data_IF_704431678970
#
_entry.id   IF_704431678970
#
_cell.length_a   1.000
_cell.length_b   1.000
_cell.length_c   1.000
_cell.angle_alpha   90.00
_cell.angle_beta   90.00
_cell.angle_gamma   90.00
#
_symmetry.space_group_name_H-M   'P 1'
#
loop_
_entity.id
_entity.type
_entity.pdbx_description
1 polymer ?
#
# COMPACT_ATOMS: atom_id res chain seq x y z
N UNK A 1 -21.23 -14.82 33.70
CA UNK A 1 -19.65 -15.15 32.26
C UNK A 1 -20.18 -14.76 31.04
N UNK A 2 -19.65 -13.58 30.98
CA UNK A 2 -19.82 -12.67 29.85
C UNK A 2 -19.63 -13.60 28.14
N UNK A 3 -20.62 -13.93 27.50
CA UNK A 3 -20.38 -14.58 26.17
C UNK A 3 -18.92 -14.33 25.38
N UNK A 4 -17.90 -14.88 25.36
CA UNK A 4 -16.79 -14.64 24.47
C UNK A 4 -17.10 -13.91 23.46
N UNK A 5 -16.68 -12.89 22.64
CA UNK A 5 -16.97 -11.81 21.59
C UNK A 5 -16.62 -13.06 20.61
N UNK A 6 -17.06 -13.54 19.56
CA UNK A 6 -16.50 -13.82 18.39
C UNK A 6 -16.06 -12.80 17.47
N UNK A 7 -14.38 -13.68 17.40
CA UNK A 7 -13.51 -12.70 17.00
C UNK A 7 -13.85 -11.74 16.01
N UNK A 8 -13.82 -10.23 15.72
CA UNK A 8 -14.49 -9.20 15.02
C UNK A 8 -14.08 -9.75 13.73
N UNK A 9 -12.96 -10.46 13.47
CA UNK A 9 -12.33 -10.94 12.12
C UNK A 9 -13.48 -11.53 11.34
N UNK A 10 -14.07 -12.13 11.58
CA UNK A 10 -15.26 -13.00 10.84
C UNK A 10 -16.01 -11.61 10.23
N UNK A 11 -16.16 -10.68 10.70
CA UNK A 11 -16.77 -9.53 9.60
C UNK A 11 -15.98 -8.85 8.63
N UNK A 12 -15.05 -9.40 8.67
CA UNK A 12 -13.81 -8.77 7.01
C UNK A 12 -13.46 -10.29 6.48
N UNK A 13 -13.85 -11.51 6.32
CA UNK A 13 -14.11 -11.88 5.70
C UNK A 13 -14.35 -11.38 4.39
N UNK A 14 -13.85 -12.12 3.48
CA UNK A 14 -14.14 -11.56 1.50
C UNK A 14 -13.77 -9.96 1.34
N UNK A 15 -13.29 -9.79 2.23
CA UNK A 15 -13.11 -8.24 2.45
C UNK A 15 -11.76 -7.43 1.69
N UNK A 16 -11.13 -6.62 1.63
CA UNK A 16 -9.88 -6.53 0.94
C UNK A 16 -9.32 -5.41 2.37
N UNK A 17 -8.51 -6.29 2.64
CA UNK A 17 -7.33 -5.71 4.11
C UNK A 17 -6.19 -5.44 3.96
N UNK A 18 -5.56 -4.50 4.63
CA UNK A 18 -4.34 -3.90 4.77
C UNK A 18 -3.69 -4.97 5.76
N UNK A 19 -2.34 -5.61 5.99
CA UNK A 19 -1.47 -6.17 6.68
C UNK A 19 -0.17 -5.46 7.05
N UNK A 20 0.13 -4.92 7.91
CA UNK A 20 1.15 -4.27 8.65
C UNK A 20 1.97 -5.98 9.00
N UNK A 21 2.88 -5.84 7.98
CA UNK A 21 3.95 -7.19 8.68
C UNK A 21 5.46 -6.66 9.55
N UNK A 22 5.75 -7.97 10.16
CA UNK A 22 7.49 -7.38 10.61
C UNK A 22 8.09 -6.85 9.41
N UNK A 23 9.21 -6.14 9.92
CA UNK A 23 9.98 -5.65 8.32
C UNK A 23 9.61 -4.53 8.07
N UNK A 24 8.61 -3.57 8.36
CA UNK A 24 8.22 -2.57 7.55
C UNK A 24 7.85 -2.71 5.94
N UNK A 25 6.86 -4.44 6.09
CA UNK A 25 6.46 -4.65 5.06
C UNK A 25 4.89 -4.53 4.82
N UNK A 26 4.16 -4.07 4.08
CA UNK A 26 2.91 -3.93 3.42
C UNK A 26 2.17 -4.94 2.47
N UNK A 27 1.35 -5.92 2.93
CA UNK A 27 0.48 -6.55 2.15
C UNK A 27 -0.75 -6.47 1.85
N UNK A 28 -1.48 -6.25 1.34
CA UNK A 28 -2.73 -5.68 0.63
C UNK A 28 -3.50 -6.78 -0.14
N UNK A 29 -4.33 -7.31 0.57
CA UNK A 29 -5.05 -8.83 -0.08
C UNK A 29 -6.60 -8.94 0.26
N UNK A 30 -7.25 -9.90 0.00
CA UNK A 30 -8.50 -10.20 0.48
C UNK A 30 -8.44 -11.64 1.09
N UNK A 31 -9.16 -11.22 2.35
CA UNK A 31 -9.28 -12.22 3.53
C UNK A 31 -10.36 -13.26 3.21
N UNK A 32 -9.42 -14.53 2.98
CA UNK A 32 -10.52 -16.04 3.17
C UNK A 32 -10.70 -16.85 4.39
N UNK A 33 -9.52 -16.50 5.52
CA UNK A 33 -10.08 -17.24 6.14
C UNK A 33 -8.85 -16.79 7.36
N UNK A 34 -9.11 -17.26 8.73
CA UNK A 34 -8.04 -16.88 9.83
C UNK A 34 -8.11 -18.11 10.45
N UNK A 35 -7.46 -18.21 11.85
CA UNK A 35 -7.27 -19.44 12.47
C UNK A 35 -7.20 -19.18 13.97
N UNK A 36 -7.65 -20.00 14.98
CA UNK A 36 -7.06 -19.36 16.26
C UNK A 36 -5.75 -18.91 17.09
N UNK A 37 -4.73 -18.75 16.04
CA UNK A 37 -3.45 -18.40 16.41
C UNK A 37 -3.06 -17.16 15.28
N UNK A 38 -4.46 -16.80 14.99
CA UNK A 38 -4.09 -15.19 13.76
C UNK A 38 -3.21 -15.24 12.40
N UNK A 39 -3.29 -16.62 12.00
CA UNK A 39 -2.78 -17.19 10.64
C UNK A 39 -3.88 -17.10 9.65
N UNK A 40 -3.86 -16.27 8.92
CA UNK A 40 -4.50 -15.52 8.05
C UNK A 40 -4.34 -15.80 6.21
N UNK A 41 -5.52 -16.68 5.59
CA UNK A 41 -5.07 -16.71 4.52
C UNK A 41 -5.47 -15.47 3.48
N UNK A 42 -4.73 -15.33 2.83
CA UNK A 42 -4.95 -13.84 1.98
C UNK A 42 -4.73 -14.31 -0.21
N UNK A 43 -5.86 -13.88 -0.18
CA UNK A 43 -5.94 -13.93 -1.79
C UNK A 43 -5.49 -12.73 -2.32
N UNK A 44 -5.01 -12.76 -3.53
CA UNK A 44 -4.44 -11.33 -4.17
C UNK A 44 -3.82 -10.56 -3.59
N UNK A 45 -2.60 -11.25 -2.70
CA UNK A 45 -1.93 -10.10 -2.74
C UNK A 45 -0.83 -9.64 -3.10
N UNK A 46 -0.98 -8.29 -2.51
CA UNK A 46 0.10 -7.64 -3.44
C UNK A 46 0.75 -7.04 -2.62
N UNK A 47 2.19 -6.86 -2.52
CA UNK A 47 3.16 -6.41 -1.52
C UNK A 47 3.60 -4.92 -1.92
N UNK A 48 3.33 -3.84 -0.75
CA UNK A 48 3.42 -2.70 -1.26
C UNK A 48 4.66 -2.11 -0.86
N UNK A 49 5.91 -2.12 -1.55
CA UNK A 49 7.55 -1.84 -1.14
C UNK A 49 7.13 -0.32 -1.15
N UNK A 50 7.02 0.22 0.03
CA UNK A 50 6.90 2.07 0.54
C UNK A 50 8.42 1.81 0.88
N UNK A 51 9.04 2.03 0.19
CA UNK A 51 9.92 3.29 0.04
C UNK A 51 9.82 4.27 0.61
N UNK A 52 9.53 4.56 2.03
CA UNK A 52 9.71 5.64 2.78
C UNK A 52 10.34 6.56 2.02
N UNK A 53 10.17 7.68 1.15
CA UNK A 53 10.57 9.04 1.07
C UNK A 53 10.15 9.72 1.95
N UNK A 54 10.15 10.10 3.06
CA UNK A 54 9.20 11.17 3.67
C UNK A 54 9.79 12.76 2.95
N UNK A 55 8.95 13.22 1.92
CA UNK A 55 9.09 14.27 1.51
C UNK A 55 8.39 15.19 1.89
N UNK A 56 8.48 15.97 3.47
CA UNK A 56 8.22 16.60 4.19
C UNK A 56 8.35 18.14 3.68
N UNK A 57 8.33 18.16 2.31
CA UNK A 57 8.89 19.79 1.66
C UNK A 57 7.90 19.93 0.31
N UNK A 58 7.10 20.77 0.30
CA UNK A 58 6.29 21.25 -0.86
C UNK A 58 7.20 21.65 -2.11
N UNK A 59 7.38 21.01 -2.79
CA UNK A 59 8.21 21.57 -4.03
C UNK A 59 7.34 22.07 -5.00
N UNK A 60 7.40 23.21 -4.81
CA UNK A 60 6.25 24.38 -5.66
C UNK A 60 7.47 24.90 -7.00
N UNK A 61 7.00 23.97 -8.01
CA UNK A 61 7.65 24.46 -9.26
C UNK A 61 6.89 25.30 -9.65
N UNK A 62 8.24 26.82 -9.81
CA UNK A 62 7.85 27.75 -10.48
C UNK A 62 8.35 27.85 -11.71
N UNK A 63 8.01 27.73 -12.95
CA UNK A 63 8.82 27.65 -14.24
C UNK A 63 8.37 29.50 -14.65
N UNK A 64 9.89 30.10 -14.67
CA UNK A 64 9.68 31.30 -15.53
C UNK A 64 10.12 31.23 -16.68
N UNK A 65 9.13 31.29 -17.28
CA UNK A 65 9.31 31.32 -19.06
C UNK A 65 9.83 32.64 -19.87
N UNK A 66 11.18 32.17 -19.62
CA UNK A 66 12.11 32.82 -21.13
C UNK A 66 12.94 31.99 -21.29
N UNK A 67 12.63 31.03 -21.88
CA UNK A 67 13.93 30.28 -22.82
C UNK A 67 13.49 29.71 -23.97
N UNK A 68 14.19 30.22 -25.53
CA UNK A 68 14.06 29.82 -26.74
C UNK A 68 13.87 28.70 -26.89
N UNK A 69 13.04 28.60 -27.99
CA UNK A 69 12.04 26.70 -28.45
C UNK A 69 13.04 25.71 -28.28
N UNK A 70 14.54 26.07 -28.87
CA UNK A 70 15.48 24.67 -28.44
C UNK A 70 15.78 24.58 -27.06
N UNK A 71 15.59 25.33 -25.97
CA UNK A 71 16.09 24.43 -24.73
C UNK A 71 14.77 24.43 -24.10
N UNK A 72 13.63 24.67 -24.38
CA UNK A 72 12.44 24.26 -24.14
C UNK A 72 11.91 22.42 -24.08
N UNK A 73 12.82 22.07 -25.41
CA UNK A 73 12.54 20.63 -25.54
C UNK A 73 13.56 19.84 -24.69
N UNK A 74 14.91 20.12 -24.36
CA UNK A 74 15.76 19.73 -23.81
C UNK A 74 15.19 19.85 -22.37
N UNK A 75 15.09 21.01 -22.24
CA UNK A 75 14.38 21.01 -20.37
C UNK A 75 12.59 20.44 -20.29
N UNK A 76 12.03 20.14 -21.14
CA UNK A 76 10.43 19.50 -20.91
C UNK A 76 11.33 17.84 -20.93
N UNK A 77 11.48 17.61 -21.76
CA UNK A 77 12.52 15.81 -21.87
C UNK A 77 12.59 15.76 -20.65
N UNK A 78 13.59 16.47 -20.02
CA UNK A 78 14.42 16.31 -18.76
C UNK A 78 13.49 16.42 -17.27
N UNK A 79 12.60 17.21 -17.29
CA UNK A 79 11.55 17.66 -16.65
C UNK A 79 10.30 16.36 -16.49
N UNK A 80 10.04 15.96 -17.55
CA UNK A 80 9.18 14.69 -17.83
C UNK A 80 9.95 13.28 -17.47
N UNK A 81 11.41 13.60 -17.51
CA UNK A 81 12.16 12.19 -17.06
C UNK A 81 12.33 12.45 -15.48
N UNK A 82 12.48 13.73 -15.11
CA UNK A 82 13.01 13.59 -13.62
C UNK A 82 11.74 13.39 -12.65
N UNK A 83 10.25 13.94 -13.49
CA UNK A 83 9.09 14.09 -12.65
C UNK A 83 8.62 12.22 -13.07
N UNK A 84 8.56 11.99 -14.19
CA UNK A 84 8.28 10.76 -14.69
C UNK A 84 9.21 9.61 -13.62
N UNK A 85 10.46 9.66 -13.23
CA UNK A 85 11.16 9.26 -12.36
C UNK A 85 10.96 9.05 -10.74
N UNK A 86 10.59 10.52 -10.43
CA UNK A 86 9.65 10.60 -9.20
C UNK A 86 8.15 10.12 -9.37
N UNK A 87 7.62 10.17 -10.14
CA UNK A 87 6.28 9.26 -9.95
C UNK A 87 6.28 7.82 -10.07
N UNK A 88 7.22 7.62 -10.41
CA UNK A 88 7.92 5.87 -10.51
C UNK A 88 7.84 5.57 -9.06
N UNK A 89 9.19 6.10 -8.57
CA UNK A 89 9.62 6.38 -6.83
C UNK A 89 8.56 6.37 -5.92
N UNK A 90 7.73 7.17 -5.99
CA UNK A 90 6.36 7.29 -5.28
C UNK A 90 5.77 6.17 -5.51
N UNK A 91 4.90 5.94 -6.63
CA UNK A 91 4.05 5.09 -6.53
C UNK A 91 4.86 3.33 -5.74
N UNK A 92 5.73 3.37 -5.49
CA UNK A 92 6.50 1.82 -4.94
C UNK A 92 6.00 0.79 -5.82
N UNK A 93 7.34 -0.22 -5.71
CA UNK A 93 7.09 -1.19 -6.68
C UNK A 93 6.42 -2.02 -6.01
N UNK A 94 5.05 -2.56 -6.79
CA UNK A 94 3.97 -3.60 -6.60
C UNK A 94 4.68 -4.94 -7.13
N UNK A 95 4.73 -5.96 -5.72
CA UNK A 95 5.09 -7.55 -6.07
C UNK A 95 3.14 -8.33 -5.86
N UNK A 96 3.09 -8.78 -7.18
CA UNK A 96 1.45 -9.77 -7.20
C UNK A 96 2.30 -11.20 -6.21
N UNK A 97 1.65 -11.52 -5.39
CA UNK A 97 2.30 -12.66 -4.80
C UNK A 97 1.32 -13.69 -4.87
N UNK A 98 -0.16 -13.42 -4.69
CA UNK A 98 -1.59 -14.36 -5.28
C UNK A 98 -2.00 -14.74 -3.89
N UNK A 99 -2.07 -15.98 -4.01
CA UNK A 99 -2.67 -16.31 -2.53
C UNK A 99 -1.48 -17.01 -1.77
N UNK A 100 -1.21 -16.19 -0.45
CA UNK A 100 -0.40 -16.93 0.46
C UNK A 100 -1.01 -17.09 2.32
N UNK A 101 -0.34 -17.50 2.78
CA UNK A 101 -0.95 -18.13 4.44
C UNK A 101 0.24 -17.04 4.86
N UNK A 102 -0.09 -16.13 5.53
CA UNK A 102 0.62 -15.40 6.44
C UNK A 102 0.10 -15.87 8.16
N UNK A 103 1.55 -16.13 8.74
CA UNK A 103 1.65 -16.22 9.93
C UNK A 103 1.23 -15.26 10.86
N UNK A 104 0.62 -16.01 11.70
CA UNK A 104 -0.20 -14.81 12.63
C UNK A 104 0.68 -13.92 13.47
N UNK A 105 1.84 -15.07 14.40
CA UNK A 105 2.97 -14.30 14.91
C UNK A 105 4.03 -12.75 13.75
N UNK A 106 3.70 -12.64 12.37
CA UNK A 106 4.47 -11.84 11.72
C UNK A 106 3.47 -10.92 11.61
N UNK A 107 2.05 -10.18 11.79
CA UNK A 107 1.33 -9.02 11.64
C UNK A 107 1.24 -8.59 12.75
N UNK A 108 1.53 -7.18 12.48
CA UNK A 108 1.78 -6.17 13.39
C UNK A 108 0.22 -5.39 13.44
N UNK A 109 -0.25 -5.13 12.39
CA UNK A 109 -1.74 -4.75 12.35
C UNK A 109 -2.42 -5.08 11.06
N UNK A 110 -3.95 -5.09 10.95
CA UNK A 110 -4.50 -5.50 10.42
C UNK A 110 -5.57 -4.44 10.03
N UNK A 111 -5.67 -3.49 8.67
CA UNK A 111 -7.00 -2.38 8.73
C UNK A 111 -7.47 -2.69 7.64
N UNK A 112 -9.11 -2.79 7.91
CA UNK A 112 -9.66 -2.78 6.38
C UNK A 112 -10.13 -1.56 6.19
N UNK A 113 -10.04 -1.92 4.15
CA UNK A 113 -9.74 -0.76 3.43
C UNK A 113 -11.55 -0.70 3.04
N UNK A 114 -12.47 -1.74 3.52
CA UNK A 114 -13.62 -1.61 3.32
C UNK A 114 -14.46 -1.00 4.49
N UNK A 115 -15.29 0.39 4.39
CA UNK A 115 -16.24 0.37 5.27
C UNK A 115 -16.99 -0.99 5.70
N UNK A 116 -16.82 -1.27 7.16
CA UNK A 116 -18.05 -2.32 7.69
C UNK A 116 -19.27 -1.82 7.01
N UNK A 117 -20.16 -2.57 6.55
CA UNK A 117 -21.42 -2.14 6.56
C UNK A 117 -22.35 -2.89 8.04
N UNK A 118 -22.08 -1.73 8.64
CA UNK A 118 -23.61 -1.94 10.20
C UNK A 118 -24.85 -2.77 9.47
N UNK A 119 -24.45 -3.54 9.26
CA UNK A 119 -26.23 -4.25 8.84
C UNK A 119 -26.43 -5.22 10.18
#
# INVERSE_FOLDING_TARGET
MSKTHPPELKKYMDKQVDLKLNGNRIVSGILRGFDPFMNIVVEDAVENLKKMVEIDGSIDIRITAQATDECQWIIGKMIRWIIGKMIRWINGEKNEIGMVVIRGNSIVIMEPKERLDQR
#
